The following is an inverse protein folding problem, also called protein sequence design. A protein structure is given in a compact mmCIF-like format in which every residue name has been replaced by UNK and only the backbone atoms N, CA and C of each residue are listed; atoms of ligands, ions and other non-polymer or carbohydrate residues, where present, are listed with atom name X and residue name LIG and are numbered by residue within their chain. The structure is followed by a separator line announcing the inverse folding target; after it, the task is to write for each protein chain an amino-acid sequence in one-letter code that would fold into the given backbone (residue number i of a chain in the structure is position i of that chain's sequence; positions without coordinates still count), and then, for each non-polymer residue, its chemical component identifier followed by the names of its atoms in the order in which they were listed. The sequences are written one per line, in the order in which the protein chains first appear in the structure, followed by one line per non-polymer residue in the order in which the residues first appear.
data_IF_517357360536
#
_entry.id   IF_517357360536
#
_cell.length_a   1.000
_cell.length_b   1.000
_cell.length_c   1.000
_cell.angle_alpha   90.00
_cell.angle_beta   90.00
_cell.angle_gamma   90.00
#
_symmetry.space_group_name_H-M   'P 1'
#
loop_
_entity.id
_entity.type
_entity.pdbx_description
1 polymer ?
#
# COMPACT_ATOMS: atom_id res chain seq x y z
N UNK A 1 61.54 -42.19 -13.88
CA UNK A 1 61.77 -41.82 -12.39
C UNK A 1 60.98 -40.17 -12.58
N UNK A 2 60.14 -40.15 -11.69
CA UNK A 2 59.34 -38.73 -10.98
C UNK A 2 59.69 -37.50 -12.03
N UNK A 3 58.38 -37.04 -12.52
CA UNK A 3 57.18 -36.70 -11.64
C UNK A 3 56.09 -36.18 -11.92
N UNK A 4 54.61 -36.56 -12.10
CA UNK A 4 53.82 -35.69 -12.37
C UNK A 4 53.39 -34.39 -12.24
N UNK A 5 52.93 -33.16 -12.28
CA UNK A 5 52.75 -32.05 -12.01
C UNK A 5 51.36 -31.75 -12.85
N UNK A 6 50.30 -31.89 -11.95
CA UNK A 6 48.52 -32.14 -11.99
C UNK A 6 48.66 -30.02 -12.60
N UNK A 7 47.84 -29.92 -13.08
CA UNK A 7 47.01 -28.62 -13.41
C UNK A 7 46.52 -28.25 -12.20
N UNK A 8 47.07 -27.82 -11.74
CA UNK A 8 45.88 -26.82 -10.62
C UNK A 8 44.89 -25.84 -11.28
N UNK A 9 43.74 -26.43 -11.19
CA UNK A 9 42.54 -25.73 -11.85
C UNK A 9 42.58 -24.73 -10.87
N UNK A 10 42.89 -23.53 -10.74
CA UNK A 10 42.51 -22.18 -10.31
C UNK A 10 41.00 -21.81 -10.39
N UNK A 11 40.17 -22.48 -9.34
CA UNK A 11 38.80 -22.03 -9.41
C UNK A 11 39.05 -20.78 -8.93
N UNK A 12 39.30 -19.82 -9.49
CA UNK A 12 38.59 -17.99 -8.92
C UNK A 12 37.52 -18.73 -8.60
N UNK A 13 36.91 -18.46 -7.67
CA UNK A 13 35.40 -17.57 -7.21
C UNK A 13 35.89 -16.30 -7.41
N UNK A 14 35.39 -15.63 -8.73
CA UNK A 14 35.24 -14.62 -8.89
C UNK A 14 33.82 -13.95 -7.66
N UNK A 15 33.60 -13.53 -6.39
CA UNK A 15 32.79 -13.63 -5.95
C UNK A 15 32.55 -11.96 -6.45
N UNK A 16 31.55 -11.82 -7.25
CA UNK A 16 30.75 -10.51 -8.33
C UNK A 16 31.07 -9.64 -7.08
N UNK A 17 32.00 -8.91 -6.47
CA UNK A 17 31.47 -7.66 -5.93
C UNK A 17 30.35 -6.96 -6.97
N UNK A 18 29.25 -7.37 -5.78
CA UNK A 18 27.79 -6.38 -6.23
C UNK A 18 28.22 -4.89 -6.30
N UNK A 19 28.64 -4.70 -7.95
CA UNK A 19 28.81 -3.32 -8.20
C UNK A 19 27.02 -2.46 -8.06
N UNK A 20 27.42 -2.50 -6.70
CA UNK A 20 26.28 -1.01 -5.90
C UNK A 20 26.33 -0.12 -7.13
N UNK A 21 25.16 0.06 -8.35
CA UNK A 21 24.93 0.92 -9.21
C UNK A 21 23.52 1.76 -8.57
N UNK A 22 23.86 2.65 -7.61
CA UNK A 22 22.87 3.60 -6.61
C UNK A 22 22.04 4.54 -7.89
N UNK A 23 21.04 4.10 -8.02
CA UNK A 23 20.13 4.14 -9.09
C UNK A 23 19.20 5.54 -8.61
N UNK A 24 20.07 6.60 -8.43
CA UNK A 24 19.66 8.05 -8.03
C UNK A 24 19.11 8.98 -9.63
N UNK A 25 17.35 8.98 -9.51
CA UNK A 25 16.92 9.76 -10.62
C UNK A 25 15.84 10.44 -9.82
N UNK A 26 16.66 11.90 -9.97
CA UNK A 26 15.72 13.13 -9.04
C UNK A 26 15.58 14.03 -10.49
N UNK A 27 14.39 13.91 -10.56
CA UNK A 27 13.75 15.18 -12.01
C UNK A 27 13.20 16.00 -11.28
N UNK A 28 13.51 16.75 -10.54
CA UNK A 28 12.80 17.91 -9.44
C UNK A 28 12.80 17.81 -8.02
N UNK A 29 13.10 19.29 -7.77
CA UNK A 29 13.63 19.02 -6.16
C UNK A 29 12.74 17.94 -4.99
N UNK A 30 14.13 17.84 -4.38
CA UNK A 30 13.68 16.83 -3.02
C UNK A 30 14.75 17.52 -2.28
N UNK A 31 13.61 18.00 -0.98
CA UNK A 31 14.38 19.22 0.13
C UNK A 31 14.51 18.20 1.03
N UNK A 32 15.65 17.37 1.42
CA UNK A 32 15.92 17.70 3.22
C UNK A 32 16.27 19.21 3.11
N UNK A 33 16.28 20.07 4.06
CA UNK A 33 16.61 21.43 4.60
C UNK A 33 18.01 20.65 5.05
N UNK A 34 18.71 20.61 3.55
CA UNK A 34 20.14 20.58 3.98
C UNK A 34 20.72 22.03 3.22
N UNK A 35 21.06 23.34 3.35
CA UNK A 35 21.19 24.27 2.79
C UNK A 35 20.94 24.19 1.29
N UNK A 36 20.05 24.94 0.60
CA UNK A 36 20.37 25.13 -0.52
C UNK A 36 21.60 24.62 -1.56
N UNK A 37 21.60 23.60 -2.23
CA UNK A 37 21.87 23.39 -3.63
C UNK A 37 21.24 22.20 -4.04
N UNK A 38 20.99 21.71 -5.09
CA UNK A 38 20.51 20.84 -6.12
C UNK A 38 21.41 19.97 -6.01
N UNK A 39 21.83 18.98 -5.77
CA UNK A 39 22.15 17.69 -5.79
C UNK A 39 21.98 16.58 -4.97
N UNK A 40 21.57 15.61 -5.51
CA UNK A 40 21.83 14.24 -4.91
C UNK A 40 21.66 14.00 -3.66
N UNK A 41 20.48 13.44 -2.76
CA UNK A 41 20.18 12.81 -1.70
C UNK A 41 20.81 11.14 -1.46
N UNK A 42 22.27 11.07 -0.94
CA UNK A 42 22.14 9.60 -0.62
C UNK A 42 21.42 8.77 0.07
N UNK A 43 20.38 8.30 -0.26
CA UNK A 43 19.32 7.53 1.13
C UNK A 43 20.45 6.22 1.78
N UNK A 44 21.02 5.76 1.46
CA UNK A 44 21.83 5.08 2.45
C UNK A 44 21.83 4.46 3.34
N UNK A 45 21.96 5.77 3.90
CA UNK A 45 22.22 6.06 5.88
C UNK A 45 20.94 7.45 6.08
N UNK A 46 19.98 7.91 5.34
CA UNK A 46 19.66 8.80 6.29
C UNK A 46 18.77 8.71 7.48
N UNK A 47 19.45 8.82 8.55
CA UNK A 47 18.82 8.51 9.93
C UNK A 47 19.25 10.11 9.95
N UNK A 48 17.64 11.03 10.20
CA UNK A 48 17.56 12.04 10.03
C UNK A 48 16.55 12.94 11.33
N UNK A 49 16.60 13.82 12.10
CA UNK A 49 15.77 14.06 13.14
C UNK A 49 14.98 15.05 12.32
N UNK A 50 14.51 14.72 11.21
CA UNK A 50 13.76 15.82 10.09
C UNK A 50 12.71 15.46 9.25
N UNK A 51 12.22 16.22 8.79
CA UNK A 51 11.19 15.84 7.83
C UNK A 51 11.63 16.02 6.21
N UNK A 52 11.20 14.68 5.49
CA UNK A 52 11.44 14.88 4.46
C UNK A 52 10.42 15.33 3.72
N UNK A 53 10.70 16.54 2.70
CA UNK A 53 9.38 17.34 1.44
C UNK A 53 9.90 16.65 -0.10
N UNK A 54 8.99 16.44 -0.43
CA UNK A 54 8.82 16.05 -1.89
C UNK A 54 7.84 17.01 -2.72
N UNK A 55 8.08 17.83 -3.39
CA UNK A 55 7.54 18.47 -3.83
C UNK A 55 7.56 19.89 -3.21
N UNK A 56 8.36 20.74 -2.73
CA UNK A 56 8.96 21.86 -1.95
C UNK A 56 9.23 23.23 -2.66
N UNK A 57 8.99 24.48 -2.05
CA UNK A 57 9.29 25.49 -2.39
C UNK A 57 9.99 25.90 -3.81
N UNK A 58 9.75 26.91 -4.82
CA UNK A 58 10.79 27.61 -5.52
C UNK A 58 10.82 26.97 -6.49
N UNK A 59 10.10 25.78 -7.01
CA UNK A 59 10.31 25.45 -8.44
C UNK A 59 8.86 24.73 -8.76
N UNK A 60 7.67 25.27 -9.65
CA UNK A 60 6.67 24.92 -9.80
C UNK A 60 6.95 23.24 -10.80
N UNK A 61 5.99 22.48 -10.45
CA UNK A 61 6.31 21.29 -11.17
C UNK A 61 6.20 20.03 -10.37
N UNK A 62 6.12 18.97 -10.99
CA UNK A 62 6.43 17.57 -10.28
C UNK A 62 8.17 17.06 -10.03
N UNK A 63 7.80 17.15 -9.11
CA UNK A 63 9.47 16.56 -7.99
C UNK A 63 8.87 14.95 -8.50
N UNK A 64 10.31 13.81 -7.69
CA UNK A 64 9.72 12.89 -8.00
C UNK A 64 11.49 12.16 -6.59
N UNK A 65 11.07 11.21 -6.22
CA UNK A 65 12.35 10.39 -5.29
C UNK A 65 11.87 9.18 -5.28
N UNK A 66 12.95 8.15 -6.21
CA UNK A 66 13.09 6.57 -5.78
C UNK A 66 14.38 6.47 -4.35
N UNK A 67 13.66 5.41 -3.72
CA UNK A 67 14.46 4.75 -2.76
C UNK A 67 14.58 3.18 -3.59
N UNK A 68 15.46 2.55 -3.40
CA UNK A 68 15.52 1.24 -4.04
C UNK A 68 16.86 0.94 -3.02
N UNK A 69 16.73 -0.68 -3.60
CA UNK A 69 18.00 -1.48 -3.32
C UNK A 69 18.72 -1.83 -2.36
N UNK A 70 17.69 -2.18 -1.23
CA UNK A 70 17.81 -2.56 0.48
C UNK A 70 18.24 -1.55 0.78
N UNK A 71 17.96 0.35 0.82
CA UNK A 71 17.98 1.04 1.79
C UNK A 71 17.50 1.33 2.91
N UNK A 72 17.63 1.47 4.07
CA UNK A 72 17.11 2.05 5.30
C UNK A 72 16.76 3.36 5.09
N UNK A 73 15.52 4.20 5.52
CA UNK A 73 15.51 5.57 5.88
C UNK A 73 14.48 5.88 7.34
N UNK A 74 15.35 6.81 8.15
CA UNK A 74 14.74 6.92 9.47
C UNK A 74 14.62 8.31 9.66
N UNK A 75 13.42 8.96 9.85
CA UNK A 75 13.08 10.08 9.33
C UNK A 75 11.98 10.45 10.84
N UNK A 76 11.85 11.89 11.14
CA UNK A 76 10.85 12.51 11.64
C UNK A 76 9.31 12.08 10.66
N UNK A 77 9.34 12.82 9.13
CA UNK A 77 7.72 12.64 9.18
C UNK A 77 8.28 12.86 7.66
N UNK A 78 7.06 12.41 6.98
CA UNK A 78 7.02 12.70 5.26
C UNK A 78 6.12 13.33 4.69
N UNK A 79 6.41 14.62 3.82
CA UNK A 79 5.68 15.61 2.86
C UNK A 79 6.02 15.42 1.54
N UNK A 80 4.55 14.42 0.88
CA UNK A 80 4.82 14.83 -0.51
C UNK A 80 3.49 15.33 -1.37
N UNK A 81 4.02 16.49 -1.97
CA UNK A 81 2.89 17.51 -2.62
C UNK A 81 2.57 18.32 -1.27
N UNK A 82 4.00 19.08 -0.78
CA UNK A 82 3.86 19.61 -0.05
C UNK A 82 3.25 21.02 -0.22
N UNK A 83 3.69 21.77 -1.03
CA UNK A 83 3.37 23.33 -1.44
C UNK A 83 2.17 23.15 -3.21
N UNK A 84 1.41 24.46 -2.99
CA UNK A 84 0.65 24.50 -3.83
C UNK A 84 0.98 24.93 -5.15
N UNK A 85 0.36 24.13 -6.13
CA UNK A 85 0.73 24.27 -7.47
C UNK A 85 1.70 22.80 -7.50
N UNK A 86 2.27 22.40 -6.73
CA UNK A 86 3.37 21.25 -6.95
C UNK A 86 2.85 19.91 -7.04
N UNK A 87 3.42 19.05 -7.56
CA UNK A 87 3.12 17.15 -7.46
C UNK A 87 4.24 16.78 -6.62
N UNK A 88 4.21 15.82 -5.75
CA UNK A 88 5.12 15.13 -5.62
C UNK A 88 5.19 13.48 -5.99
N UNK A 89 5.91 12.86 -5.73
CA UNK A 89 6.50 11.51 -5.76
C UNK A 89 6.89 10.57 -5.24
N UNK A 90 6.53 9.68 -4.21
CA UNK A 90 8.15 8.96 -3.76
C UNK A 90 7.93 7.49 -3.99
N UNK A 91 8.88 7.00 -4.64
CA UNK A 91 8.84 5.15 -5.20
C UNK A 91 9.70 4.61 -3.77
N UNK A 92 9.22 3.35 -3.36
CA UNK A 92 10.04 2.83 -2.28
C UNK A 92 9.76 1.35 -3.59
N UNK A 93 10.83 1.01 -3.28
CA UNK A 93 11.00 -0.35 -4.21
C UNK A 93 12.33 -1.17 -3.89
N UNK A 94 12.11 -2.87 -4.43
CA UNK A 94 12.86 -3.63 -3.79
C UNK A 94 12.92 -4.16 -2.49
N UNK A 95 13.71 -5.46 -2.26
CA UNK A 95 13.40 -6.26 -1.33
C UNK A 95 14.43 -5.67 -0.31
N UNK A 96 14.26 -5.07 0.91
CA UNK A 96 15.16 -4.70 1.79
C UNK A 96 14.87 -3.25 2.19
N UNK A 97 14.21 -2.94 1.19
CA UNK A 97 14.18 -1.41 1.03
C UNK A 97 13.37 -0.81 2.34
N UNK A 98 13.29 -0.21 3.13
CA UNK A 98 12.77 0.65 4.30
C UNK A 98 12.75 2.03 4.64
N UNK A 99 11.20 2.08 4.96
CA UNK A 99 10.99 3.75 5.25
C UNK A 99 10.33 3.61 6.88
N UNK A 100 10.96 3.85 7.51
CA UNK A 100 10.38 4.21 9.10
C UNK A 100 10.36 5.75 9.67
N UNK A 101 9.17 6.30 9.73
CA UNK A 101 9.34 7.53 10.35
C UNK A 101 8.08 7.45 11.44
N UNK A 102 8.45 8.48 12.46
CA UNK A 102 7.53 7.92 13.63
C UNK A 102 7.46 9.44 14.88
N UNK A 103 7.68 10.72 14.50
CA UNK A 103 7.59 11.61 15.16
C UNK A 103 6.43 12.36 15.26
N UNK A 104 6.30 12.87 13.61
CA UNK A 104 5.51 13.48 13.10
C UNK A 104 4.51 12.86 12.33
N UNK A 105 3.10 13.29 12.02
CA UNK A 105 2.34 12.93 11.31
C UNK A 105 3.04 13.19 9.51
N UNK A 106 2.53 11.80 8.74
CA UNK A 106 2.82 11.77 7.54
C UNK A 106 1.73 12.14 6.67
N UNK A 107 2.28 13.13 5.70
CA UNK A 107 0.89 13.80 4.75
C UNK A 107 1.26 13.18 3.27
N UNK A 108 0.62 12.69 2.45
CA UNK A 108 0.57 12.51 1.01
C UNK A 108 -0.36 13.48 0.34
N UNK A 109 -0.04 14.23 -0.48
CA UNK A 109 -1.27 15.44 -0.70
C UNK A 109 -1.57 16.19 0.31
N UNK A 110 -0.54 17.25 0.30
CA UNK A 110 -0.17 18.21 0.95
C UNK A 110 -1.26 19.17 0.78
N UNK A 111 -1.10 20.50 0.24
CA UNK A 111 -0.66 21.41 -0.35
C UNK A 111 -0.83 21.36 -2.08
N UNK A 112 -0.72 20.61 -2.44
CA UNK A 112 -0.68 19.90 -3.79
C UNK A 112 -0.50 18.89 -3.74
N UNK A 113 -0.61 17.87 -4.86
CA UNK A 113 -0.85 16.25 -5.29
C UNK A 113 0.47 15.46 -4.61
N UNK A 114 0.22 14.51 -3.86
CA UNK A 114 0.87 13.69 -3.43
C UNK A 114 0.85 12.32 -4.15
N UNK A 115 2.15 11.49 -4.12
CA UNK A 115 1.75 10.11 -4.40
C UNK A 115 3.13 9.00 -3.80
N UNK A 116 2.21 7.94 -3.13
CA UNK A 116 3.54 7.40 -2.43
C UNK A 116 3.29 5.80 -2.78
N UNK A 117 4.49 5.56 -3.76
CA UNK A 117 4.48 3.91 -4.00
C UNK A 117 5.44 2.77 -3.46
N UNK A 118 4.90 2.01 -3.16
CA UNK A 118 5.38 1.22 -2.23
C UNK A 118 5.64 -0.32 -2.79
N UNK A 119 6.62 -0.96 -3.15
CA UNK A 119 6.43 -1.78 -4.32
C UNK A 119 7.41 -2.89 -3.64
N UNK A 120 7.68 -3.90 -4.81
CA UNK A 120 8.29 -5.32 -5.07
C UNK A 120 9.45 -5.63 -3.57
N UNK A 121 8.48 -5.85 -2.51
CA UNK A 121 8.66 -5.97 -1.13
C UNK A 121 9.70 -4.85 -0.47
N UNK A 122 9.46 -3.95 -0.61
CA UNK A 122 9.88 -2.88 0.28
C UNK A 122 8.51 -2.56 1.44
N UNK A 123 9.09 -2.23 2.33
CA UNK A 123 8.03 -1.95 3.74
C UNK A 123 8.52 -0.15 3.96
N UNK A 124 7.23 0.23 4.09
CA UNK A 124 6.53 1.33 4.32
C UNK A 124 6.34 1.51 6.41
N UNK A 125 7.19 2.06 7.32
CA UNK A 125 6.39 1.97 8.43
C UNK A 125 6.18 2.92 9.11
N UNK A 126 5.22 3.91 9.70
CA UNK A 126 4.73 5.23 10.65
C UNK A 126 4.28 4.84 11.95
N UNK A 127 5.28 5.45 12.59
CA UNK A 127 4.97 4.81 13.90
C UNK A 127 3.99 6.21 14.57
N UNK A 128 3.54 6.84 13.68
CA UNK A 128 2.51 8.43 14.09
C UNK A 128 1.27 7.91 13.22
N UNK A 129 0.29 9.08 12.57
CA UNK A 129 -0.59 9.38 11.83
C UNK A 129 -0.42 9.12 10.52
N UNK A 130 -0.54 8.42 9.58
CA UNK A 130 -0.68 8.84 7.92
C UNK A 130 -1.80 9.48 7.47
N UNK A 131 -1.35 10.72 6.68
CA UNK A 131 -2.69 11.49 6.24
C UNK A 131 -2.46 11.10 4.46
N UNK A 132 -3.53 10.21 3.76
CA UNK A 132 -3.85 10.57 2.09
C UNK A 132 -4.90 11.38 2.38
N UNK A 133 -4.45 12.42 1.28
CA UNK A 133 -4.89 13.49 0.74
C UNK A 133 -5.33 14.73 2.47
N UNK A 134 -3.98 15.02 2.66
CA UNK A 134 -4.31 16.32 3.79
C UNK A 134 -4.38 17.09 3.45
N UNK A 135 -4.10 18.30 2.36
CA UNK A 135 -5.56 19.35 1.78
C UNK A 135 -5.33 18.93 0.40
N UNK A 136 -5.11 18.78 -0.51
CA UNK A 136 -5.29 18.00 -1.91
C UNK A 136 -5.02 16.64 -1.72
N UNK A 137 -5.33 16.09 -3.30
CA UNK A 137 -5.42 14.74 -3.38
C UNK A 137 -3.76 14.03 -2.95
N UNK A 138 -4.22 13.21 -2.62
CA UNK A 138 -3.29 11.68 -1.83
C UNK A 138 -3.04 10.45 -2.74
N UNK A 139 -2.38 9.95 -3.20
CA UNK A 139 -2.56 8.43 -3.56
C UNK A 139 -1.34 7.41 -2.73
N UNK A 140 -1.77 6.29 -2.41
CA UNK A 140 -0.97 5.21 -1.91
C UNK A 140 -0.95 3.41 -2.76
N UNK A 141 -0.67 3.60 -3.46
CA UNK A 141 0.23 2.20 -4.20
C UNK A 141 0.97 1.16 -3.30
N UNK A 142 0.62 -0.04 -3.22
CA UNK A 142 1.03 -0.78 -2.13
C UNK A 142 1.10 -2.06 -3.24
N UNK A 143 2.22 -2.53 -4.04
CA UNK A 143 2.58 -4.04 -4.65
C UNK A 143 3.11 -4.45 -4.00
N UNK A 144 2.91 -5.90 -4.04
CA UNK A 144 3.94 -6.78 -3.33
C UNK A 144 4.86 -6.56 -2.20
N UNK A 145 3.92 -5.57 -1.51
CA UNK A 145 4.99 -4.71 -0.56
C UNK A 145 4.28 -4.39 1.06
N UNK A 146 4.84 -4.07 2.16
CA UNK A 146 4.29 -3.58 3.30
C UNK A 146 3.78 -2.39 3.55
N UNK A 147 2.81 -2.36 3.87
CA UNK A 147 2.88 -0.22 4.73
C UNK A 147 1.86 -0.79 5.56
N UNK A 148 2.62 -0.29 6.85
CA UNK A 148 2.24 -0.32 8.00
C UNK A 148 2.27 1.45 9.01
N UNK A 149 0.95 1.30 9.66
CA UNK A 149 1.01 2.52 10.69
C UNK A 149 0.34 1.80 11.91
N UNK A 150 1.27 2.55 12.51
CA UNK A 150 1.04 2.03 14.03
C UNK A 150 -0.28 2.95 14.88
N UNK A 151 -0.82 4.07 14.32
CA UNK A 151 -1.89 5.21 14.51
C UNK A 151 -3.02 5.02 13.56
N UNK A 152 -3.22 5.98 13.85
CA UNK A 152 -4.42 6.48 12.51
C UNK A 152 -4.05 6.48 10.67
N UNK A 153 -4.81 6.23 10.16
CA UNK A 153 -4.76 6.28 9.05
C UNK A 153 -5.40 7.47 8.57
N UNK A 154 -5.48 8.27 7.79
CA UNK A 154 -6.65 9.44 7.55
C UNK A 154 -6.64 9.13 6.36
N UNK A 155 -8.14 9.75 5.52
CA UNK A 155 -8.49 9.40 4.39
C UNK A 155 -8.98 11.06 4.25
N UNK A 156 -8.71 12.36 3.11
CA UNK A 156 -9.41 13.36 3.26
C UNK A 156 -9.63 14.32 4.68
N UNK A 157 -8.17 14.20 5.12
CA UNK A 157 -8.16 14.96 6.62
C UNK A 157 -8.93 16.10 6.89
N UNK A 158 -8.24 17.23 6.09
CA UNK A 158 -8.17 18.68 6.18
C UNK A 158 -9.01 19.51 4.92
N UNK A 159 -9.38 19.08 3.89
CA UNK A 159 -9.96 19.67 2.43
C UNK A 159 -10.76 19.38 2.03
N UNK A 160 -11.78 19.26 1.32
CA UNK A 160 -12.65 19.06 0.32
C UNK A 160 -11.79 18.97 -0.88
N UNK A 161 -10.77 19.65 -0.98
CA UNK A 161 -9.68 19.48 -2.15
C UNK A 161 -8.96 18.16 -2.33
N UNK A 162 -8.71 17.54 -1.29
CA UNK A 162 -8.34 16.02 -1.27
C UNK A 162 -9.41 14.86 -1.79
N UNK A 163 -10.52 15.30 -2.52
CA UNK A 163 -11.48 14.46 -3.31
C UNK A 163 -10.48 12.91 -3.71
N UNK A 164 -11.62 12.04 -3.65
CA UNK A 164 -10.57 11.06 -4.65
C UNK A 164 -9.01 10.59 -4.35
N UNK A 165 -9.08 11.11 -3.02
CA UNK A 165 -7.79 10.09 -2.30
C UNK A 165 -7.54 9.00 -1.91
N UNK A 166 -6.85 7.98 -2.47
CA UNK A 166 -6.47 6.95 -2.38
C UNK A 166 -5.98 5.62 -2.19
N UNK A 167 -5.67 4.37 -1.39
CA UNK A 167 -5.21 3.58 -0.95
C UNK A 167 -4.96 2.67 -1.73
N UNK A 168 -4.59 1.80 -2.31
CA UNK A 168 -4.42 0.61 -3.34
C UNK A 168 -3.91 -0.37 -2.74
N UNK A 169 -3.93 -2.11 -2.68
CA UNK A 169 -3.45 -2.89 -2.49
C UNK A 169 -3.54 -3.86 -3.35
N UNK A 170 -2.45 -4.43 -3.84
CA UNK A 170 -2.09 -5.65 -4.82
C UNK A 170 -0.78 -6.22 -4.72
N UNK A 171 -0.66 -7.17 -5.76
CA UNK A 171 0.45 -8.01 -6.24
C UNK A 171 0.29 -8.77 -4.85
N UNK A 172 -0.34 -9.06 -3.41
CA UNK A 172 -0.21 -10.35 -2.51
C UNK A 172 0.76 -9.01 -1.35
N UNK A 173 0.58 -7.40 -1.60
CA UNK A 173 0.67 -6.99 -0.94
C UNK A 173 0.25 -6.30 0.49
N UNK A 174 0.95 -6.27 1.65
CA UNK A 174 -0.15 -5.86 2.72
C UNK A 174 0.07 -4.58 3.05
N UNK A 175 -1.24 -4.23 4.14
CA UNK A 175 -1.09 -2.93 4.80
C UNK A 175 -2.04 -3.17 5.82
N UNK A 176 -1.70 -2.53 6.69
CA UNK A 176 -2.57 -2.04 8.12
C UNK A 176 -2.46 -0.53 8.67
N UNK A 177 -3.54 -0.59 9.57
CA UNK A 177 -3.53 0.65 10.29
C UNK A 177 -3.93 0.45 11.62
N UNK A 178 -3.19 0.12 12.66
CA UNK A 178 -3.20 -0.47 14.10
C UNK A 178 -4.65 0.19 14.59
N UNK A 179 -4.73 1.99 14.42
CA UNK A 179 -5.98 2.87 14.87
C UNK A 179 -7.20 2.44 13.78
N UNK A 180 -8.33 3.67 13.57
CA UNK A 180 -8.93 3.58 12.28
C UNK A 180 -8.23 3.86 11.20
N UNK A 181 -9.21 3.55 10.00
CA UNK A 181 -9.13 4.10 8.99
C UNK A 181 -10.06 5.63 9.42
N UNK A 182 -9.63 6.61 8.68
CA UNK A 182 -11.03 7.80 9.05
C UNK A 182 -10.84 8.75 8.02
N UNK A 183 -12.05 9.16 7.69
CA UNK A 183 -12.35 9.78 6.57
C UNK A 183 -13.47 10.99 6.89
N UNK A 184 -13.07 12.25 6.72
CA UNK A 184 -13.24 13.46 6.84
C UNK A 184 -14.05 13.96 5.90
N UNK A 185 -13.37 13.91 4.73
CA UNK A 185 -13.93 15.00 3.62
C UNK A 185 -14.09 14.46 2.77
N UNK A 186 -15.40 14.13 2.10
CA UNK A 186 -15.37 13.96 0.53
C UNK A 186 -15.40 12.53 0.00
N UNK A 187 -15.21 12.05 -1.23
CA UNK A 187 -14.97 10.96 -1.47
C UNK A 187 -13.91 10.43 -1.44
N UNK A 188 -13.47 9.20 -0.41
CA UNK A 188 -11.97 8.69 -0.52
C UNK A 188 -12.18 6.94 -1.25
N UNK A 189 -11.30 6.59 -1.82
CA UNK A 189 -11.30 4.80 -2.08
C UNK A 189 -10.36 4.16 -1.62
N UNK A 190 -10.60 2.57 -1.36
CA UNK A 190 -9.92 1.59 -0.63
C UNK A 190 -9.99 0.36 -1.59
N UNK A 191 -8.88 0.22 -2.08
CA UNK A 191 -8.97 -0.96 -3.47
C UNK A 191 -7.77 -2.13 -2.55
N UNK A 192 -8.32 -3.45 -2.77
CA UNK A 192 -7.39 -4.32 -2.24
C UNK A 192 -7.61 -5.32 -3.35
N UNK A 193 -6.88 -5.37 -4.23
CA UNK A 193 -7.02 -6.15 -5.34
C UNK A 193 -6.86 -7.54 -5.22
N UNK A 194 -5.41 -7.72 -4.89
CA UNK A 194 -4.79 -9.22 -4.75
C UNK A 194 -4.40 -8.69 -3.27
N UNK A 195 -4.13 -8.90 -2.37
CA UNK A 195 -3.37 -8.85 -1.19
C UNK A 195 -4.29 -8.44 0.20
N UNK A 196 -3.97 -7.94 1.09
CA UNK A 196 -4.63 -7.76 2.65
C UNK A 196 -4.61 -6.37 2.98
N UNK A 197 -6.25 -5.74 3.72
CA UNK A 197 -5.90 -4.59 4.79
C UNK A 197 -6.36 -5.15 5.99
N UNK A 198 -5.75 -4.82 6.80
CA UNK A 198 -6.28 -4.63 7.99
C UNK A 198 -6.40 -3.19 8.80
N UNK A 199 -7.34 -2.91 9.62
CA UNK A 199 -7.52 -2.14 10.23
C UNK A 199 -8.06 -2.30 11.35
N UNK A 200 -8.61 -1.58 12.43
CA UNK A 200 -9.35 -2.17 13.46
C UNK A 200 -10.99 -1.78 13.55
N UNK A 201 -10.83 -0.50 12.77
CA UNK A 201 -12.58 0.42 12.34
C UNK A 201 -12.40 0.97 11.46
N UNK A 202 -13.33 0.95 10.56
CA UNK A 202 -13.26 2.49 9.70
C UNK A 202 -14.20 3.56 10.18
N UNK A 203 -13.95 4.88 10.21
CA UNK A 203 -14.84 5.86 10.92
C UNK A 203 -15.41 6.25 9.33
N UNK A 204 -16.13 7.10 9.00
CA UNK A 204 -16.78 7.87 8.28
C UNK A 204 -17.62 8.77 8.23
N UNK A 205 -17.14 10.20 8.40
CA UNK A 205 -17.68 11.76 8.84
C UNK A 205 -18.86 11.56 7.97
N UNK A 206 -20.11 12.52 8.63
CA UNK A 206 -21.08 12.25 7.92
C UNK A 206 -21.44 13.10 6.46
N UNK A 207 -20.61 13.67 6.04
CA UNK A 207 -20.54 14.83 4.84
C UNK A 207 -19.44 13.66 4.02
N UNK A 208 -18.89 12.63 3.82
CA UNK A 208 -18.03 11.60 3.74
C UNK A 208 -18.38 10.17 3.27
N UNK A 209 -17.78 9.75 1.89
CA UNK A 209 -17.95 8.35 1.25
C UNK A 209 -16.50 7.49 1.12
N UNK A 210 -16.86 6.55 1.59
CA UNK A 210 -15.76 5.80 1.11
C UNK A 210 -16.31 4.52 0.47
N UNK A 211 -15.34 4.62 -1.11
CA UNK A 211 -15.67 3.71 -1.75
C UNK A 211 -14.88 2.41 -1.62
N UNK A 212 -14.98 1.26 -1.05
CA UNK A 212 -14.18 -0.20 -1.01
C UNK A 212 -14.57 -0.74 -1.97
N UNK A 213 -12.99 -1.69 -2.37
CA UNK A 213 -13.80 -2.56 -3.99
C UNK A 213 -12.38 -3.41 -3.30
N UNK A 214 -13.15 -4.78 -3.02
CA UNK A 214 -12.54 -6.12 -2.64
C UNK A 214 -12.24 -7.05 -4.19
N UNK A 215 -11.13 -6.89 -4.31
CA UNK A 215 -10.61 -7.77 -5.74
C UNK A 215 -10.91 -9.36 -5.36
N UNK A 216 -10.37 -10.27 -6.29
CA UNK A 216 -10.52 -11.61 -6.03
C UNK A 216 -9.81 -12.61 -5.17
N UNK A 217 -8.45 -12.30 -5.08
CA UNK A 217 -7.73 -12.21 -3.96
C UNK A 217 -7.41 -11.21 -2.94
N UNK A 218 -8.30 -9.80 -2.74
CA UNK A 218 -8.61 -9.11 -1.40
C UNK A 218 -9.34 -9.65 -0.16
N UNK A 219 -8.39 -9.18 0.48
CA UNK A 219 -9.43 -9.58 1.97
C UNK A 219 -9.04 -8.22 2.62
N UNK A 220 -9.90 -8.08 3.28
CA UNK A 220 -10.33 -6.64 4.37
C UNK A 220 -10.60 -7.18 5.84
N UNK A 221 -9.84 -7.12 6.57
CA UNK A 221 -9.66 -7.59 8.65
C UNK A 221 -10.36 -5.93 9.02
N UNK A 222 -11.54 -6.16 10.01
CA UNK A 222 -11.48 -5.31 10.60
C UNK A 222 -11.73 -5.66 12.36
N UNK A 223 -10.76 -5.35 12.87
CA UNK A 223 -10.42 -6.16 14.41
C UNK A 223 -11.74 -5.30 15.68
N UNK A 224 -12.43 -4.29 15.54
CA UNK A 224 -13.94 -4.28 15.88
C UNK A 224 -15.14 -5.31 15.50
N UNK A 225 -14.58 -5.72 14.37
CA UNK A 225 -14.96 -7.35 13.90
C UNK A 225 -14.97 -8.38 14.27
N UNK A 226 -13.36 -9.01 14.85
CA UNK A 226 -12.79 -10.07 14.65
C UNK A 226 -14.07 -10.73 15.30
N UNK A 227 -15.11 -10.85 15.63
CA UNK A 227 -16.16 -11.98 16.20
C UNK A 227 -17.24 -12.78 15.18
N UNK A 228 -17.47 -11.59 14.18
CA UNK A 228 -18.52 -11.46 12.89
C UNK A 228 -18.69 -12.69 12.46
N UNK A 229 -19.29 -13.23 12.07
CA UNK A 229 -19.45 -14.56 10.98
C UNK A 229 -20.70 -13.89 9.75
N UNK A 230 -20.98 -12.93 9.08
CA UNK A 230 -22.03 -12.36 8.75
C UNK A 230 -21.81 -10.95 8.20
N UNK A 231 -22.30 -11.15 7.00
CA UNK A 231 -21.46 -9.21 6.57
C UNK A 231 -22.20 -7.91 7.16
N UNK A 232 -23.86 -8.37 7.81
CA UNK A 232 -24.20 -7.76 8.13
C UNK A 232 -23.39 -7.12 9.67
N UNK A 233 -22.99 -7.90 10.55
CA UNK A 233 -22.44 -7.54 11.69
C UNK A 233 -20.87 -7.03 11.24
N UNK A 234 -20.49 -7.45 10.18
CA UNK A 234 -19.12 -7.26 10.04
C UNK A 234 -18.93 -5.51 10.20
N UNK A 235 -20.56 -5.21 9.04
CA UNK A 235 -20.76 -3.71 8.84
C UNK A 235 -21.21 -2.85 9.92
N UNK A 236 -22.21 -3.78 10.82
CA UNK A 236 -22.43 -3.13 12.01
C UNK A 236 -21.58 -2.47 13.14
N UNK A 237 -20.57 -3.87 13.05
CA UNK A 237 -19.05 -3.74 14.08
C UNK A 237 -18.29 -2.79 13.49
N UNK A 238 -17.79 -3.12 12.12
CA UNK A 238 -16.72 -2.83 11.56
C UNK A 238 -16.39 -1.43 10.67
N UNK A 239 -17.50 -0.42 11.02
CA UNK A 239 -17.74 0.39 10.60
C UNK A 239 -19.20 1.54 11.37
N UNK A 240 -18.50 3.01 11.30
CA UNK A 240 -19.25 4.22 12.64
C UNK A 240 -19.22 5.14 12.07
N UNK A 241 -19.19 6.31 12.87
CA UNK A 241 -19.64 7.65 11.99
C UNK A 241 -20.83 7.63 11.32
N UNK A 242 -21.21 9.11 10.18
CA UNK A 242 -22.49 9.08 9.78
C UNK A 242 -22.48 9.29 8.49
N UNK A 243 -21.56 9.19 7.77
CA UNK A 243 -21.37 9.13 6.63
C UNK A 243 -21.51 8.02 5.77
N UNK A 244 -21.86 7.90 4.07
CA UNK A 244 -21.93 6.41 3.47
C UNK A 244 -20.54 5.64 3.09
N UNK A 245 -20.97 4.50 2.95
CA UNK A 245 -19.61 3.77 2.15
C UNK A 245 -20.38 3.04 1.14
N UNK A 246 -19.52 2.52 0.20
CA UNK A 246 -20.07 1.84 -0.95
C UNK A 246 -19.00 0.81 -0.83
N UNK A 247 -19.55 -0.68 -0.59
CA UNK A 247 -18.96 -1.89 -0.86
C UNK A 247 -19.07 -2.53 -1.82
N UNK A 248 -18.17 -2.76 -2.52
CA UNK A 248 -18.05 -3.30 -3.67
C UNK A 248 -17.00 -4.66 -3.56
N UNK A 249 -17.59 -6.01 -4.35
CA UNK A 249 -16.84 -7.27 -4.67
C UNK A 249 -16.79 -7.55 -5.50
N UNK A 250 -15.01 -8.38 -6.34
CA UNK A 250 -15.16 -8.59 -7.81
C UNK A 250 -15.97 -9.92 -7.86
N UNK A 251 -16.77 -10.32 -8.69
CA UNK A 251 -18.11 -11.07 -9.69
C UNK A 251 -17.40 -10.86 -11.10
N UNK A 252 -17.30 -12.05 -11.43
CA UNK A 252 -16.85 -12.89 -12.63
C UNK A 252 -16.21 -11.28 -13.68
N UNK A 253 -15.34 -10.36 -13.39
CA UNK A 253 -14.93 -9.77 -14.34
C UNK A 253 -15.09 -7.79 -13.92
N UNK A 254 -15.60 -8.02 -13.07
CA UNK A 254 -16.68 -6.76 -12.76
C UNK A 254 -16.58 -6.36 -11.66
N UNK A 255 -16.67 -5.15 -10.25
CA UNK A 255 -17.04 -5.12 -9.41
C UNK A 255 -18.91 -4.92 -9.10
N UNK A 256 -19.25 -6.00 -8.23
CA UNK A 256 -20.86 -5.86 -8.24
C UNK A 256 -20.79 -5.14 -6.42
N UNK A 257 -22.05 -4.61 -6.22
CA UNK A 257 -22.39 -4.12 -4.98
C UNK A 257 -22.96 -5.63 -4.22
N UNK A 258 -22.40 -5.37 -2.87
CA UNK A 258 -22.45 -7.04 -1.94
C UNK A 258 -23.83 -6.85 -1.90
N UNK A 259 -24.80 -6.17 -1.79
CA UNK A 259 -25.90 -6.59 -1.60
C UNK A 259 -26.76 -7.62 -2.66
N UNK A 260 -25.68 -7.21 -3.98
CA UNK A 260 -26.53 -8.31 -4.79
C UNK A 260 -25.92 -9.60 -4.98
N UNK A 261 -25.02 -9.63 -4.18
CA UNK A 261 -24.34 -11.43 -4.28
C UNK A 261 -24.58 -12.06 -2.93
N UNK A 262 -24.08 -13.22 -3.10
CA UNK A 262 -24.64 -14.01 -2.22
C UNK A 262 -23.52 -14.74 -0.68
N UNK A 263 -23.42 -14.26 0.48
CA UNK A 263 -22.53 -15.09 0.96
C UNK A 263 -22.42 -16.18 1.05
N UNK A 264 -20.94 -16.97 1.39
CA UNK A 264 -20.40 -18.21 1.63
C UNK A 264 -20.75 -18.72 -0.12
N UNK A 265 -21.22 -18.03 -1.12
CA UNK A 265 -20.66 -18.48 -2.31
C UNK A 265 -19.87 -17.43 -3.56
N UNK A 266 -20.35 -15.88 -3.38
CA UNK A 266 -19.61 -14.98 -3.80
C UNK A 266 -18.15 -14.24 -2.79
N UNK A 267 -18.41 -14.63 -1.72
CA UNK A 267 -17.82 -13.63 -0.68
C UNK A 267 -18.08 -14.23 0.88
N UNK A 268 -17.12 -14.09 1.72
CA UNK A 268 -17.24 -14.44 3.24
C UNK A 268 -16.95 -13.77 4.01
N UNK A 269 -17.65 -13.73 5.26
CA UNK A 269 -17.07 -13.12 6.30
C UNK A 269 -16.95 -14.06 7.37
N UNK A 270 -15.55 -14.01 7.92
CA UNK A 270 -15.30 -15.01 9.11
C UNK A 270 -14.44 -15.16 10.07
N UNK A 271 -14.46 -14.68 11.26
CA UNK A 271 -13.37 -13.83 12.23
C UNK A 271 -13.31 -12.47 12.24
N UNK A 272 -14.14 -11.33 10.90
CA UNK A 272 -13.74 -9.97 11.03
C UNK A 272 -13.17 -9.88 10.14
N UNK A 273 -12.98 -11.01 9.37
CA UNK A 273 -12.10 -10.80 7.71
C UNK A 273 -13.13 -11.19 6.28
N UNK A 274 -13.63 -9.93 5.78
CA UNK A 274 -14.32 -9.96 4.75
C UNK A 274 -12.97 -10.57 3.09
N UNK A 275 -13.69 -11.96 2.90
CA UNK A 275 -13.01 -12.24 1.52
C UNK A 275 -13.30 -12.56 0.80
N UNK A 276 -12.71 -12.79 -0.63
CA UNK A 276 -13.64 -13.39 -1.86
C UNK A 276 -12.79 -14.72 -1.88
N UNK A 277 -13.78 -16.06 -1.94
CA UNK A 277 -13.74 -17.14 -2.03
C UNK A 277 -12.91 -17.65 -3.58
N UNK A 278 -11.36 -18.24 -3.19
CA UNK A 278 -11.59 -18.12 -4.79
C UNK A 278 -13.03 -19.35 -5.58
N UNK A 279 -12.92 -18.97 -6.62
CA UNK A 279 -14.47 -19.47 -7.15
C UNK A 279 -13.90 -21.29 -7.19
N UNK A 280 -14.53 -21.93 -6.54
CA UNK A 280 -14.92 -23.45 -6.23
C UNK A 280 -14.61 -23.86 -8.05
N UNK A 281 -12.72 -24.22 -7.91
CA UNK A 281 -12.21 -24.87 -9.40
C UNK A 281 -12.81 -26.14 -9.35
N UNK A 282 -13.67 -26.26 -10.33
CA UNK A 282 -14.25 -27.13 -10.18
C UNK A 282 -13.34 -28.58 -10.47
N UNK A 283 -13.08 -29.12 -9.62
CA UNK A 283 -12.17 -29.84 -9.76
C UNK A 283 -12.82 -31.38 -10.32
N UNK A 284 -13.14 -30.80 -11.45
CA UNK A 284 -14.06 -32.66 -11.97
C UNK A 284 -13.97 -32.67 -12.87
N UNK A 285 -12.57 -33.02 -12.78
CA UNK A 285 -10.94 -33.72 -13.37
C UNK A 285 -10.18 -34.83 -12.60
N UNK A 286 -10.94 -36.22 -11.72
CA UNK A 286 -10.75 -37.40 -11.30
C UNK A 286 -11.26 -38.20 -11.01
N UNK A 287 -12.39 -38.32 -11.17
CA UNK A 287 -13.35 -39.38 -11.38
C UNK A 287 -13.83 -39.81 -12.29
N UNK A 288 -13.16 -39.71 -13.62
CA UNK A 288 -13.33 -40.29 -15.01
C UNK A 288 -12.28 -41.60 -14.52
N UNK A 289 -12.59 -42.42 -13.86
CA UNK A 289 -12.33 -44.15 -13.60
C UNK A 289 -13.50 -44.86 -13.43
N UNK A 290 -14.40 -44.74 -14.32
CA UNK A 290 -15.83 -45.29 -13.89
C UNK A 290 -16.40 -45.57 -15.01
N UNK A 291 -16.38 -46.58 -16.05
CA UNK A 291 -17.03 -46.49 -17.68
C UNK A 291 -18.89 -45.64 -17.46
N UNK A 292 -18.93 -45.16 -18.09
CA UNK A 292 -20.56 -45.57 -18.69
C UNK A 292 -20.87 -46.21 -19.92
N UNK A 293 -20.59 -47.81 -19.69
CA UNK A 293 -20.98 -48.71 -20.91
C UNK A 293 -23.00 -48.68 -20.36
N UNK A 294 -22.87 -47.94 -22.11
CA UNK A 294 -24.25 -47.77 -22.78
C UNK A 294 -24.20 -49.62 -23.42
N UNK A 295 -25.69 -50.30 -22.58
CA UNK A 295 -25.78 -51.38 -23.49
C UNK A 295 -27.39 -51.65 -24.26
N UNK A 296 -27.12 -52.14 -25.19
CA UNK A 296 -28.45 -51.72 -25.88
C UNK A 296 -28.90 -53.68 -25.78
#
# INVERSE_FOLDING_TARGET
MYGRLLPAVILALLTAASACFAGYSDTGGVSQSIDGSSGQIDWENINSSGSVYIGYYGFSGTSSATIDSGSSVDVEGLYIGYDSDNEGTLTLSGQGTEWNSGYNDDAIGGLGKGTLNVLDGAAYTSLTSTIIGNSNQGTVVVDNATFEIDSYLYLNKYSSDADNSSLTVTGGGTASAQGLIDIRYNSAALNVEDGSMYANEIFVNSSAVININIGLKGSLELGSASSTQTISDFLANGFTGGGSYDLKIWNDGSYADYSSLTENADYKVEDGVLFVPEPATFSLLFLGGAGLIRRR
#
